data_IF_152152451915
#
_entry.id   IF_152152451915
#
_cell.length_a   1.000
_cell.length_b   1.000
_cell.length_c   1.000
_cell.angle_alpha   90.00
_cell.angle_beta   90.00
_cell.angle_gamma   90.00
#
_symmetry.space_group_name_H-M   'P 1'
#
loop_
_entity.id
_entity.type
_entity.pdbx_description
1 polymer ?
#
# COMPACT_ATOMS: atom_id res chain seq x y z
N UNK A 1 -13.36 13.90 -6.79
CA UNK A 1 -14.11 13.04 -5.47
C UNK A 1 -14.45 11.77 -6.03
N UNK A 2 -14.34 10.83 -5.35
CA UNK A 2 -15.17 9.39 -5.58
C UNK A 2 -16.07 8.38 -6.03
N UNK A 3 -17.22 8.31 -6.57
CA UNK A 3 -18.10 8.16 -6.61
C UNK A 3 -18.31 6.49 -6.85
N UNK A 4 -19.28 6.14 -6.21
CA UNK A 4 -19.31 4.27 -6.91
C UNK A 4 -20.54 4.46 -7.73
N UNK A 5 -21.19 3.02 -8.27
CA UNK A 5 -22.01 3.55 -9.00
C UNK A 5 -23.15 3.33 -8.69
N UNK A 6 -23.59 3.29 -7.48
CA UNK A 6 -25.05 3.45 -6.44
C UNK A 6 -24.98 4.85 -6.24
N UNK A 7 -23.84 5.64 -6.03
CA UNK A 7 -23.99 7.12 -5.88
C UNK A 7 -24.19 7.74 -7.24
N UNK A 8 -23.76 7.23 -8.39
CA UNK A 8 -23.94 7.88 -9.64
C UNK A 8 -25.75 7.02 -10.10
N UNK A 9 -25.85 5.85 -9.38
CA UNK A 9 -27.72 5.93 -9.41
C UNK A 9 -28.34 7.30 -8.92
N UNK A 10 -27.97 7.75 -7.79
CA UNK A 10 -28.66 8.11 -6.72
C UNK A 10 -28.50 9.84 -7.44
N UNK A 11 -27.52 10.24 -7.75
CA UNK A 11 -26.90 11.47 -8.58
C UNK A 11 -27.70 11.73 -9.66
N UNK A 12 -27.74 11.09 -10.61
CA UNK A 12 -28.65 10.98 -11.97
C UNK A 12 -30.10 10.13 -12.32
N UNK A 13 -30.35 9.79 -10.79
CA UNK A 13 -31.68 9.15 -10.77
C UNK A 13 -33.19 9.85 -11.57
N UNK A 14 -32.71 11.24 -12.13
CA UNK A 14 -33.91 12.06 -12.90
C UNK A 14 -33.61 11.30 -14.68
N UNK A 15 -32.65 10.50 -14.84
CA UNK A 15 -32.27 10.37 -16.32
C UNK A 15 -32.83 8.40 -16.46
N UNK A 16 -33.96 8.29 -17.66
CA UNK A 16 -33.99 7.22 -17.84
C UNK A 16 -33.22 5.68 -17.85
N UNK A 17 -31.75 6.40 -18.39
CA UNK A 17 -30.99 5.34 -18.60
C UNK A 17 -29.34 6.06 -18.00
N UNK A 18 -29.73 5.36 -17.23
CA UNK A 18 -28.68 5.49 -15.60
C UNK A 18 -27.10 5.13 -16.80
N UNK A 19 -27.11 4.04 -17.04
CA UNK A 19 -25.62 4.02 -17.74
C UNK A 19 -25.33 4.49 -18.91
N UNK A 20 -26.27 4.84 -20.02
CA UNK A 20 -26.04 5.94 -20.89
C UNK A 20 -25.55 6.96 -20.30
N UNK A 21 -26.32 7.54 -19.15
CA UNK A 21 -25.85 8.66 -18.46
C UNK A 21 -23.85 8.92 -18.41
N UNK A 22 -23.62 7.96 -17.20
CA UNK A 22 -22.58 7.76 -16.80
C UNK A 22 -21.48 7.47 -18.34
N UNK A 23 -21.81 6.94 -19.17
CA UNK A 23 -21.03 6.43 -20.61
C UNK A 23 -20.66 7.87 -21.12
N UNK A 24 -21.72 8.61 -21.37
CA UNK A 24 -21.60 10.22 -21.85
C UNK A 24 -20.85 10.90 -21.00
N UNK A 25 -21.06 10.94 -19.66
CA UNK A 25 -20.17 11.42 -18.52
C UNK A 25 -18.26 11.49 -18.85
N UNK A 26 -18.21 9.72 -18.98
CA UNK A 26 -16.92 9.40 -19.00
C UNK A 26 -16.30 9.44 -20.35
N UNK A 27 -17.16 9.82 -21.36
CA UNK A 27 -16.65 10.33 -22.56
C UNK A 27 -16.18 11.95 -23.04
N UNK A 28 -17.07 12.94 -22.07
CA UNK A 28 -16.90 14.00 -21.59
C UNK A 28 -15.84 14.22 -21.07
N UNK A 29 -14.89 13.16 -20.15
CA UNK A 29 -13.82 13.48 -19.15
C UNK A 29 -14.53 13.61 -18.26
N UNK A 30 -16.18 13.94 -17.60
CA UNK A 30 -16.20 14.05 -16.02
C UNK A 30 -16.40 13.28 -15.27
N UNK A 31 -16.16 11.78 -15.79
CA UNK A 31 -15.47 10.93 -14.90
C UNK A 31 -14.71 9.73 -15.47
N UNK A 32 -13.59 9.86 -14.67
CA UNK A 32 -12.43 8.63 -15.16
C UNK A 32 -12.81 7.68 -14.29
N UNK A 33 -12.63 6.59 -15.09
CA UNK A 33 -13.09 4.87 -14.75
C UNK A 33 -11.64 4.54 -13.89
N UNK A 34 -12.15 4.45 -12.82
CA UNK A 34 -10.69 3.69 -11.43
C UNK A 34 -10.79 2.16 -11.66
N UNK A 35 -11.95 1.71 -11.61
CA UNK A 35 -12.20 0.10 -11.47
C UNK A 35 -13.51 -0.10 -11.60
N UNK A 36 -14.17 -1.44 -11.22
CA UNK A 36 -15.34 -1.49 -12.55
C UNK A 36 -16.55 -0.67 -10.90
N UNK A 37 -16.77 -0.04 -11.59
CA UNK A 37 -18.26 0.92 -10.72
C UNK A 37 -17.71 1.68 -9.57
N UNK A 38 -16.31 1.93 -9.95
CA UNK A 38 -15.69 3.40 -9.25
C UNK A 38 -15.00 4.02 -10.10
N UNK A 39 -15.45 5.72 -10.02
CA UNK A 39 -15.13 6.46 -10.77
C UNK A 39 -14.67 7.91 -9.80
N UNK A 40 -13.36 8.23 -10.42
CA UNK A 40 -13.42 9.65 -9.83
C UNK A 40 -13.60 10.80 -10.88
N UNK A 41 -13.38 12.02 -10.43
CA UNK A 41 -14.03 13.53 -11.03
C UNK A 41 -12.72 14.18 -11.54
N UNK A 42 -11.59 14.00 -10.73
CA UNK A 42 -10.61 14.86 -10.49
C UNK A 42 -8.88 13.80 -11.75
N UNK A 43 -8.88 14.54 -12.63
CA UNK A 43 -7.51 13.51 -12.97
C UNK A 43 -6.31 13.92 -12.47
N UNK A 44 -5.90 14.50 -11.53
CA UNK A 44 -5.17 15.01 -11.36
C UNK A 44 -4.49 14.37 -9.65
N UNK A 45 -5.46 14.03 -9.21
CA UNK A 45 -5.80 12.69 -8.01
C UNK A 45 -4.57 11.75 -8.00
N UNK A 46 -4.16 11.73 -6.75
CA UNK A 46 -2.96 10.88 -6.79
C UNK A 46 -3.60 9.72 -6.40
N UNK A 47 -2.99 8.44 -7.27
CA UNK A 47 -3.93 7.45 -6.79
C UNK A 47 -3.51 6.76 -5.44
N UNK A 48 -2.97 7.42 -4.25
CA UNK A 48 -2.62 7.18 -2.93
C UNK A 48 -4.08 6.68 -2.19
N UNK A 49 -4.88 8.29 -2.63
CA UNK A 49 -6.40 7.90 -2.23
C UNK A 49 -7.11 6.87 -2.75
N UNK A 50 -6.73 6.36 -3.85
CA UNK A 50 -7.81 5.69 -4.32
C UNK A 50 -7.48 3.79 -4.15
N UNK A 51 -6.12 3.55 -3.80
CA UNK A 51 -5.96 2.61 -3.33
C UNK A 51 -6.59 1.34 -2.92
N UNK A 52 -6.89 1.69 -1.65
CA UNK A 52 -7.95 1.04 -0.46
C UNK A 52 -9.36 0.97 -1.08
N UNK A 53 -9.69 1.73 -2.00
CA UNK A 53 -10.82 1.77 -2.83
C UNK A 53 -10.87 0.93 -4.39
N UNK A 54 -10.06 0.63 -4.70
CA UNK A 54 -10.02 -0.10 -5.76
C UNK A 54 -9.93 -1.65 -5.20
N UNK A 55 -9.26 -2.15 -4.59
CA UNK A 55 -9.33 -3.28 -3.69
C UNK A 55 -9.22 -3.57 -2.06
N UNK A 56 -9.78 -3.63 -1.47
CA UNK A 56 -10.10 -3.41 -0.14
C UNK A 56 -10.59 -5.09 0.81
N UNK A 57 -10.38 -5.02 1.93
CA UNK A 57 -9.49 -3.61 2.71
C UNK A 57 -8.28 -4.21 2.48
N UNK A 58 -7.62 -3.20 2.29
CA UNK A 58 -6.00 -2.60 1.94
C UNK A 58 -5.70 -1.24 2.92
N UNK A 59 -4.25 -1.39 2.91
CA UNK A 59 -3.27 -0.74 3.00
C UNK A 59 -2.25 0.04 2.01
N UNK A 60 -1.91 1.14 2.11
CA UNK A 60 -0.36 1.36 1.24
C UNK A 60 0.62 0.61 2.38
N UNK A 61 1.75 0.15 1.90
CA UNK A 61 2.66 -0.40 2.10
C UNK A 61 3.70 -0.64 1.15
N UNK A 62 4.65 -1.60 1.77
CA UNK A 62 5.38 -2.07 0.99
C UNK A 62 6.42 -0.81 0.46
N UNK A 63 7.13 -1.08 -0.99
CA UNK A 63 7.87 -0.21 -1.93
C UNK A 63 7.40 1.18 -2.01
N UNK A 64 5.84 1.39 -1.95
CA UNK A 64 5.37 2.76 -1.71
C UNK A 64 5.28 3.37 -0.44
N UNK A 65 5.10 2.99 0.84
CA UNK A 65 5.68 3.21 2.02
C UNK A 65 7.01 3.54 2.54
N UNK A 66 7.98 2.26 1.86
CA UNK A 66 8.99 2.33 2.09
C UNK A 66 9.88 3.88 1.61
N UNK A 67 8.91 4.61 0.19
CA UNK A 67 9.94 5.65 -0.46
C UNK A 67 8.96 6.92 0.21
N UNK A 68 7.89 6.49 0.57
CA UNK A 68 7.57 7.76 1.59
C UNK A 68 8.05 8.43 2.57
N UNK A 69 8.87 7.16 3.18
CA UNK A 69 9.24 7.96 4.99
C UNK A 69 11.03 7.54 4.22
N UNK A 70 11.56 8.00 2.89
CA UNK A 70 12.54 7.70 2.65
C UNK A 70 13.75 6.69 2.94
N UNK A 71 12.81 5.64 3.28
CA UNK A 71 13.78 4.40 3.68
C UNK A 71 14.43 3.66 2.38
N UNK A 72 13.86 3.57 0.99
CA UNK A 72 14.52 3.28 -0.15
C UNK A 72 14.21 4.76 -1.19
N UNK A 73 15.83 5.28 -2.21
CA UNK A 73 16.06 6.08 -2.90
C UNK A 73 15.02 5.54 -4.18
N UNK A 74 14.65 4.49 -4.37
CA UNK A 74 14.15 4.82 -5.31
C UNK A 74 12.51 5.14 -5.67
N UNK A 75 12.49 6.42 -6.43
CA UNK A 75 11.06 6.70 -6.92
C UNK A 75 9.77 5.78 -7.45
N UNK A 76 8.84 5.89 -6.58
CA UNK A 76 7.34 4.67 -6.81
C UNK A 76 6.92 5.84 -7.56
N UNK A 77 7.29 5.92 -8.65
CA UNK A 77 6.16 6.93 -9.44
C UNK A 77 4.72 6.39 -10.17
N UNK A 78 3.55 6.63 -9.46
CA UNK A 78 2.04 6.23 -9.86
C UNK A 78 2.53 4.77 -10.12
N UNK A 79 3.08 4.11 -8.79
CA UNK A 79 2.96 2.54 -8.81
C UNK A 79 2.93 2.76 -6.86
N UNK A 80 1.18 2.14 -6.82
CA UNK A 80 0.65 2.05 -5.35
C UNK A 80 0.91 0.54 -4.83
N UNK A 81 2.26 -0.02 -3.84
CA UNK A 81 1.94 -1.03 -3.35
C UNK A 81 0.75 -1.09 -1.54
N UNK A 82 0.38 -1.92 -2.19
CA UNK A 82 -0.68 -2.54 -0.76
C UNK A 82 -0.65 -3.93 -0.63
N UNK A 83 -0.92 -3.84 0.88
CA UNK A 83 -1.26 -4.85 1.76
C UNK A 83 -2.29 -5.31 1.56
N UNK A 84 -2.68 -6.32 1.87
CA UNK A 84 -4.15 -7.18 2.07
C UNK A 84 -4.04 -8.25 2.99
N UNK A 85 -5.46 -9.21 3.38
CA UNK A 85 -5.08 -10.55 4.16
C UNK A 85 -6.06 -10.95 3.82
N UNK A 86 -5.98 -12.72 3.95
CA UNK A 86 -6.49 -13.98 3.55
C UNK A 86 -7.54 -13.89 2.15
N UNK A 87 -6.56 -12.92 0.91
CA UNK A 87 -7.30 -12.99 -0.29
C UNK A 87 -6.61 -14.33 -1.52
N UNK A 88 -5.26 -14.53 -0.50
CA UNK A 88 -4.65 -15.58 -1.26
C UNK A 88 -4.19 -15.60 -2.59
N UNK A 89 -3.81 -14.79 -2.92
CA UNK A 89 -3.60 -13.98 -4.30
C UNK A 89 -3.17 -12.43 -4.51
N UNK A 90 -1.97 -12.47 -5.19
CA UNK A 90 -1.48 -11.25 -5.65
C UNK A 90 -2.51 -10.63 -6.83
N UNK A 91 -2.91 -8.96 -6.53
CA UNK A 91 -3.36 -8.59 -7.32
C UNK A 91 -2.86 -7.52 -8.23
N UNK A 92 -2.90 -7.23 -9.48
CA UNK A 92 -2.72 -5.87 -10.10
C UNK A 92 -3.78 -5.33 -10.83
N UNK A 93 -3.95 -3.97 -10.70
CA UNK A 93 -4.75 -3.25 -11.38
C UNK A 93 -4.12 -1.80 -12.33
N UNK A 94 -4.73 -1.54 -13.31
CA UNK A 94 -3.88 -0.62 -14.01
C UNK A 94 -5.07 0.30 -14.54
N UNK A 95 -4.72 1.50 -14.42
CA UNK A 95 -5.70 2.66 -14.50
C UNK A 95 -5.26 4.23 -15.27
N UNK A 96 -6.35 5.17 -15.31
CA UNK A 96 -5.27 6.57 -15.82
C UNK A 96 -4.43 6.74 -15.01
N UNK A 97 -4.73 6.89 -13.48
CA UNK A 97 -3.81 6.65 -11.94
C UNK A 97 -3.08 6.15 -12.03
N UNK A 98 -2.76 5.22 -12.74
CA UNK A 98 -1.14 4.92 -11.93
C UNK A 98 -1.55 2.66 -12.34
N UNK A 99 -0.90 2.79 -11.46
CA UNK A 99 -0.25 0.45 -11.34
C UNK A 99 -0.83 0.56 -10.00
N UNK A 100 -1.53 -0.96 -9.77
CA UNK A 100 -2.01 -0.65 -8.26
C UNK A 100 -1.68 -1.97 -8.11
N UNK A 101 -1.18 -2.70 -6.68
CA UNK A 101 -0.31 -4.12 -6.67
C UNK A 101 -0.69 -3.98 -5.22
N UNK A 102 -1.44 -5.44 -5.02
CA UNK A 102 -1.56 -5.94 -3.98
C UNK A 102 -1.53 -7.38 -3.24
N UNK A 103 -0.54 -7.33 -2.23
CA UNK A 103 -0.15 -8.90 -1.78
C UNK A 103 -0.66 -9.01 -0.38
N UNK A 104 -0.96 -10.29 0.08
CA UNK A 104 -1.40 -10.66 1.42
C UNK A 104 -0.26 -10.56 2.32
N UNK A 105 -0.29 -9.70 3.58
CA UNK A 105 0.13 -10.25 5.17
C UNK A 105 -0.42 -10.98 6.27
N UNK A 106 0.34 -11.79 6.88
CA UNK A 106 -0.25 -12.58 7.67
C UNK A 106 -1.37 -11.67 8.41
N UNK A 107 -3.01 -12.58 8.68
CA UNK A 107 -3.96 -11.78 9.01
C UNK A 107 -3.69 -11.28 10.56
N UNK A 108 -2.97 -12.02 11.29
CA UNK A 108 -2.60 -11.18 13.12
C UNK A 108 -1.74 -10.19 12.95
N UNK A 109 -1.07 -9.26 11.99
CA UNK A 109 -0.46 -8.66 11.48
C UNK A 109 -0.99 -7.30 10.67
N UNK A 110 -2.32 -7.48 10.07
CA UNK A 110 -2.71 -6.53 9.24
C UNK A 110 -3.00 -5.45 10.24
N UNK A 111 -3.60 -5.47 10.72
CA UNK A 111 -3.83 -4.31 11.88
C UNK A 111 -3.21 -3.38 12.58
N UNK A 112 -2.09 -4.23 12.76
CA UNK A 112 -0.83 -3.30 13.47
C UNK A 112 -0.03 -2.46 13.21
N UNK A 113 0.21 -1.22 13.64
CA UNK A 113 1.23 -0.22 12.42
C UNK A 113 0.56 0.28 11.30
N UNK A 114 -0.83 0.54 11.53
CA UNK A 114 -1.70 1.19 10.29
C UNK A 114 -2.06 2.70 10.61
N UNK A 115 -1.64 3.58 9.95
CA UNK A 115 -2.10 4.56 10.24
C UNK A 115 -3.39 5.05 9.39
N UNK A 116 -4.08 5.97 9.63
CA UNK A 116 -5.56 6.67 8.79
C UNK A 116 -4.63 7.93 8.96
N UNK A 117 -4.73 8.97 7.39
CA UNK A 117 -4.59 10.06 6.87
C UNK A 117 -5.39 10.47 6.15
N UNK A 118 -5.29 11.82 6.62
CA UNK A 118 -6.55 12.78 6.02
C UNK A 118 -5.82 13.40 5.44
N UNK A 119 -6.34 13.50 4.18
CA UNK A 119 -5.43 14.87 3.28
C UNK A 119 -6.42 14.97 1.78
N UNK A 120 -6.19 16.64 1.48
CA UNK A 120 -7.03 16.79 0.45
C UNK A 120 -8.59 16.38 -0.04
N UNK A 121 -9.19 16.14 1.44
CA UNK A 121 -10.64 15.28 1.62
C UNK A 121 -10.58 13.71 1.17
N UNK A 122 -9.46 13.19 0.98
CA UNK A 122 -9.74 11.86 0.93
C UNK A 122 -8.81 11.58 2.83
N UNK A 123 -9.18 10.15 2.28
CA UNK A 123 -8.75 9.50 3.43
C UNK A 123 -8.25 8.19 3.12
N UNK A 124 -7.17 8.01 3.50
CA UNK A 124 -6.44 6.61 3.07
C UNK A 124 -5.63 5.85 4.02
N UNK A 125 -5.75 4.76 4.15
CA UNK A 125 -4.98 4.03 5.03
C UNK A 125 -3.23 3.36 5.07
N UNK A 126 -2.14 4.10 5.39
CA UNK A 126 -0.29 3.56 5.19
C UNK A 126 0.07 3.11 6.47
N UNK A 127 0.51 1.53 6.07
CA UNK A 127 1.33 1.50 6.90
C UNK A 127 2.55 2.47 8.00
N UNK A 128 2.90 2.38 9.04
CA UNK A 128 4.48 3.12 9.60
C UNK A 128 5.91 2.54 9.05
N UNK A 129 6.70 3.81 9.01
CA UNK A 129 7.74 2.67 8.44
C UNK A 129 8.12 1.54 8.72
N UNK A 130 8.21 1.11 9.99
CA UNK A 130 8.55 0.11 11.05
C UNK A 130 7.60 -1.33 9.84
N UNK A 131 6.61 -1.36 10.06
CA UNK A 131 4.96 -2.22 9.53
C UNK A 131 5.23 -2.18 8.11
N UNK A 132 5.93 -0.91 6.72
CA UNK A 132 6.08 -1.06 5.83
C UNK A 132 7.55 -1.93 5.54
N UNK A 133 8.54 -1.99 6.26
CA UNK A 133 9.58 -2.61 6.05
C UNK A 133 9.35 -4.36 6.59
N UNK A 134 8.58 -4.61 7.39
CA UNK A 134 8.47 -5.81 7.83
C UNK A 134 7.31 -6.73 7.09
N UNK A 135 6.04 -5.35 6.30
CA UNK A 135 5.64 -6.31 5.51
C UNK A 135 6.52 -6.52 3.90
N UNK A 136 7.64 -5.69 3.74
CA UNK A 136 8.48 -6.20 2.71
C UNK A 136 8.93 -7.11 2.97
N UNK A 137 9.65 -7.27 3.81
CA UNK A 137 10.32 -8.62 4.44
C UNK A 137 10.22 -9.72 3.99
N UNK A 138 8.57 -9.84 4.72
CA UNK A 138 7.72 -11.08 4.29
C UNK A 138 7.41 -11.87 3.20
N UNK A 139 7.36 -10.93 2.21
CA UNK A 139 7.42 -11.26 0.67
C UNK A 139 8.42 -11.54 -0.13
N UNK A 140 10.11 -11.42 0.37
CA UNK A 140 10.95 -11.80 0.02
C UNK A 140 11.42 -13.04 0.46
N UNK A 141 12.21 -13.63 0.02
CA UNK A 141 12.92 -14.87 -0.17
C UNK A 141 13.51 -15.21 1.58
N UNK A 142 13.42 -16.08 1.82
CA UNK A 142 14.33 -15.90 3.33
C UNK A 142 15.77 -16.43 2.99
N UNK A 143 16.82 -15.33 3.90
CA UNK A 143 17.94 -15.95 4.04
C UNK A 143 18.30 -16.62 5.26
N UNK A 144 19.41 -17.12 5.37
CA UNK A 144 19.91 -17.97 5.81
C UNK A 144 20.23 -17.33 7.17
N UNK A 145 21.08 -16.17 7.38
CA UNK A 145 21.57 -15.72 8.64
C UNK A 145 21.97 -14.16 8.42
N UNK A 146 22.73 -13.53 9.87
CA UNK A 146 22.30 -11.70 9.70
C UNK A 146 23.51 -11.21 8.79
N UNK A 147 24.24 -11.77 7.86
CA UNK A 147 25.05 -11.37 7.20
C UNK A 147 24.31 -10.95 6.10
N UNK A 148 23.86 -12.19 5.09
CA UNK A 148 22.65 -12.17 4.45
C UNK A 148 21.43 -11.09 4.23
N UNK A 149 21.27 -11.10 6.06
CA UNK A 149 20.22 -10.09 6.06
C UNK A 149 20.67 -8.66 5.82
N UNK A 150 22.07 -8.63 6.37
CA UNK A 150 22.08 -7.03 6.07
C UNK A 150 22.52 -6.87 5.08
N UNK A 151 22.94 -7.56 3.55
CA UNK A 151 23.53 -7.53 2.71
C UNK A 151 21.80 -7.55 1.69
N UNK A 152 20.80 -8.20 2.25
CA UNK A 152 19.36 -7.96 1.68
C UNK A 152 18.77 -6.59 1.96
N UNK A 153 19.04 -6.04 2.98
CA UNK A 153 18.54 -4.71 3.72
C UNK A 153 18.94 -3.46 3.16
N UNK A 154 20.50 -3.56 2.91
CA UNK A 154 21.34 -2.41 2.24
C UNK A 154 21.88 -2.28 0.96
N UNK A 155 22.24 -3.66 0.76
CA UNK A 155 22.76 -3.88 -0.84
C UNK A 155 21.35 -4.01 -1.80
N UNK A 156 20.92 -5.02 -1.31
CA UNK A 156 19.29 -5.55 -2.36
C UNK A 156 18.24 -4.12 -2.53
N UNK A 157 17.89 -4.39 -1.20
CA UNK A 157 16.66 -3.32 -1.13
C UNK A 157 17.19 -1.51 -1.02
N UNK A 158 18.38 -1.81 -1.18
CA UNK A 158 19.11 -0.24 -0.81
C UNK A 158 18.22 0.71 0.31
N UNK A 159 17.60 -0.27 1.62
CA UNK A 159 17.68 0.77 2.75
C UNK A 159 18.25 1.77 2.95
N UNK A 160 18.54 2.86 3.05
CA UNK A 160 19.43 4.15 3.70
C UNK A 160 19.44 3.93 5.22
N UNK A 161 20.85 3.54 5.03
CA UNK A 161 21.27 2.93 6.86
C UNK A 161 20.77 4.25 7.64
N UNK A 162 21.05 5.40 7.46
CA UNK A 162 20.57 6.56 8.48
C UNK A 162 18.99 6.69 8.38
N UNK A 163 18.00 6.26 7.95
CA UNK A 163 16.78 6.63 7.92
C UNK A 163 16.31 4.95 8.88
N UNK A 164 16.90 4.01 8.33
CA UNK A 164 17.03 2.74 9.12
C UNK A 164 17.31 2.91 10.59
N UNK A 165 18.48 4.02 10.60
CA UNK A 165 18.49 4.62 12.31
C UNK A 165 17.60 4.57 13.01
N UNK A 166 17.07 5.47 12.64
CA UNK A 166 15.57 6.26 12.96
C UNK A 166 14.29 5.31 13.71
N UNK A 167 14.21 4.55 12.57
CA UNK A 167 12.97 3.37 13.46
C UNK A 167 13.35 2.84 14.73
N UNK A 168 11.99 3.03 15.15
CA UNK A 168 11.22 2.50 16.22
C UNK A 168 11.60 0.86 17.13
N UNK A 169 13.03 0.81 17.34
CA UNK A 169 13.53 -0.44 17.55
C UNK A 169 12.60 -1.33 18.31
N UNK A 170 11.70 -0.76 19.07
CA UNK A 170 10.96 -1.51 20.02
C UNK A 170 9.54 -1.95 19.15
N UNK A 171 9.34 -1.50 18.38
CA UNK A 171 8.34 -1.20 17.98
C UNK A 171 8.65 -2.66 16.77
N UNK A 172 9.60 -2.40 15.69
CA UNK A 172 10.32 -3.56 15.04
C UNK A 172 10.62 -4.92 15.93
N UNK A 173 11.13 -4.91 17.22
CA UNK A 173 11.23 -5.67 18.28
C UNK A 173 9.71 -6.58 18.58
N UNK A 174 8.98 -5.86 18.78
CA UNK A 174 7.52 -6.37 18.99
C UNK A 174 6.86 -6.73 17.70
N UNK A 175 7.02 -6.17 16.69
CA UNK A 175 6.05 -6.41 15.54
C UNK A 175 6.64 -7.94 14.68
N UNK A 176 7.92 -8.20 14.58
CA UNK A 176 8.62 -8.40 13.53
C UNK A 176 8.25 -10.10 13.81
N UNK A 177 8.61 -10.35 14.95
CA UNK A 177 8.21 -12.02 15.53
C UNK A 177 7.24 -12.29 15.00
N UNK A 178 5.70 -11.43 15.08
CA UNK A 178 4.79 -11.70 14.51
C UNK A 178 4.27 -12.53 13.67
N UNK A 179 5.09 -12.18 12.44
CA UNK A 179 4.80 -12.80 11.04
C UNK A 179 4.88 -14.13 10.84
N UNK A 180 5.68 -14.38 11.51
CA UNK A 180 6.12 -16.16 12.03
C UNK A 180 7.25 -15.97 10.59
N UNK A 181 8.18 -15.31 9.95
CA UNK A 181 8.90 -15.49 8.84
C UNK A 181 10.40 -15.37 9.29
N UNK A 182 11.19 -16.23 8.36
CA UNK A 182 12.62 -16.18 8.69
C UNK A 182 13.31 -14.92 8.90
N UNK A 183 13.11 -14.30 7.47
CA UNK A 183 13.69 -12.70 7.69
C UNK A 183 13.38 -12.13 8.95
N UNK A 184 12.04 -12.00 9.26
CA UNK A 184 11.44 -11.12 10.38
C UNK A 184 12.45 -11.45 11.93
N UNK A 185 12.72 -13.03 11.97
CA UNK A 185 12.90 -13.51 12.75
C UNK A 185 14.60 -13.25 13.40
N UNK A 186 14.98 -12.66 12.05
CA UNK A 186 16.73 -12.13 11.73
C UNK A 186 16.91 -10.96 12.38
N UNK A 187 15.27 -10.46 11.44
CA UNK A 187 16.00 -8.44 11.88
C UNK A 187 15.08 -8.67 13.12
N UNK A 188 14.79 -9.22 14.29
CA UNK A 188 14.26 -8.89 15.67
C UNK A 188 15.87 -9.23 16.00
N UNK A 189 16.36 -10.64 15.56
CA UNK A 189 17.89 -10.68 16.36
C UNK A 189 18.96 -9.24 15.95
N UNK A 190 18.78 -9.05 14.90
CA UNK A 190 19.39 -7.56 14.22
C UNK A 190 19.55 -6.59 15.21
N UNK A 191 18.05 -6.33 15.51
CA UNK A 191 17.81 -5.12 16.29
C UNK A 191 18.67 -5.27 17.28
N UNK A 192 17.82 -6.27 18.22
CA UNK A 192 18.91 -6.95 19.29
C UNK A 192 19.88 -6.78 19.94
N UNK A 193 20.98 -6.61 18.51
CA UNK A 193 22.27 -7.19 18.51
C UNK A 193 23.19 -5.30 17.94
N UNK A 194 22.21 -4.27 17.67
CA UNK A 194 22.46 -3.04 18.01
C UNK A 194 21.70 -2.33 18.59
N UNK A 195 21.33 -2.42 19.64
CA UNK A 195 21.10 -1.72 20.82
C UNK A 195 22.30 -1.96 21.90
#
# INVERSE_FOLDING_TARGET
MIYSFDDLKIKFSNYAKIKDKISREIQAGRLIPVARGLYETDASVSGKYLAGRIYGPSYLSFDYALYIYSLIPEAVYNTYTSATFDKRRAKKYQNAFGVFTYRDVPAGVYPLGVLIVEENGYSYQIATPEKALCDKLYTISPVSNLTELKELLFDDLRIDEDEFSKLNKDILEKLAPLYHSTNLNLLAKFIRRTQ
#
